data_IF_877245836918
#
_entry.id   IF_877245836918
#
_cell.length_a   1.000
_cell.length_b   1.000
_cell.length_c   1.000
_cell.angle_alpha   90.00
_cell.angle_beta   90.00
_cell.angle_gamma   90.00
#
_symmetry.space_group_name_H-M   'P 1'
#
loop_
_entity.id
_entity.type
_entity.pdbx_description
1 polymer ?
#
# COMPACT_ATOMS: atom_id res chain seq x y z
N UNK A 1 -2.36 17.33 1.78
CA UNK A 1 -2.45 16.25 2.14
C UNK A 1 -3.46 15.61 1.12
N UNK A 2 -3.60 14.60 0.43
CA UNK A 2 -4.76 13.92 -0.09
C UNK A 2 -4.92 12.75 0.55
N UNK A 3 -6.17 12.63 1.03
CA UNK A 3 -6.63 11.29 2.14
C UNK A 3 -6.65 10.21 1.39
N UNK A 4 -5.80 9.02 1.26
CA UNK A 4 -5.94 7.81 0.58
C UNK A 4 -6.79 6.31 1.50
N UNK A 5 -7.76 6.26 0.85
CA UNK A 5 -8.62 5.29 1.07
C UNK A 5 -7.88 3.88 1.09
N UNK A 6 -7.63 3.07 2.02
CA UNK A 6 -7.09 1.89 2.24
C UNK A 6 -8.20 0.55 2.27
N UNK A 7 -8.22 -0.40 1.73
CA UNK A 7 -9.20 -1.63 1.97
C UNK A 7 -8.48 -2.74 2.71
N UNK A 8 -9.04 -3.54 3.56
CA UNK A 8 -8.60 -4.73 3.86
C UNK A 8 -9.89 -5.70 3.83
N UNK A 9 -8.83 -6.69 3.00
CA UNK A 9 -9.69 -7.83 2.71
C UNK A 9 -8.55 -9.01 2.65
N UNK A 10 -8.95 -11.02 3.14
CA UNK A 10 -8.01 -11.45 2.73
C UNK A 10 -7.60 -11.62 1.42
N UNK A 11 -6.44 -12.18 1.15
CA UNK A 11 -5.17 -12.37 0.17
C UNK A 11 -6.47 -12.99 -1.34
N UNK A 12 -7.10 -14.44 -1.10
CA UNK A 12 -8.23 -14.72 -1.80
C UNK A 12 -8.86 -14.00 -2.56
N UNK A 13 -9.83 -12.92 -1.74
CA UNK A 13 -10.77 -12.08 -1.99
C UNK A 13 -9.68 -11.09 -3.16
N UNK A 14 -8.58 -10.66 -2.71
CA UNK A 14 -7.82 -9.32 -3.37
C UNK A 14 -7.67 -10.08 -4.41
N UNK A 15 -7.38 -11.33 -4.64
CA UNK A 15 -6.58 -12.09 -5.66
C UNK A 15 -7.81 -12.18 -6.84
N UNK A 16 -9.48 -12.46 -6.21
CA UNK A 16 -10.60 -13.01 -7.08
C UNK A 16 -11.13 -11.24 -7.71
N UNK A 17 -11.08 -10.21 -6.59
CA UNK A 17 -11.06 -9.21 -6.83
C UNK A 17 -10.26 -8.42 -8.37
N UNK A 18 -9.18 -8.55 -8.32
CA UNK A 18 -8.01 -8.41 -9.65
C UNK A 18 -8.26 -9.17 -10.55
N UNK A 19 -8.43 -9.94 -10.75
CA UNK A 19 -8.99 -11.67 -11.62
C UNK A 19 -10.29 -11.16 -12.77
N UNK A 20 -11.56 -10.56 -11.58
CA UNK A 20 -12.58 -10.16 -11.87
C UNK A 20 -12.68 -8.50 -12.37
N UNK A 21 -11.40 -7.86 -12.11
CA UNK A 21 -11.00 -6.67 -12.86
C UNK A 21 -10.62 -6.90 -14.29
N UNK A 22 -9.11 -7.96 -14.15
CA UNK A 22 -8.67 -7.51 -15.76
C UNK A 22 -10.06 -8.52 -16.57
N UNK A 23 -11.06 -9.16 -15.84
CA UNK A 23 -12.33 -9.86 -17.00
C UNK A 23 -13.00 -9.03 -17.38
N UNK A 24 -13.28 -7.74 -16.96
CA UNK A 24 -14.03 -6.53 -17.01
C UNK A 24 -15.67 -6.96 -16.41
N UNK A 25 -15.57 -8.21 -15.49
CA UNK A 25 -16.96 -8.20 -14.46
C UNK A 25 -17.00 -7.12 -13.68
N UNK A 26 -15.75 -6.84 -13.33
CA UNK A 26 -15.94 -5.62 -11.70
C UNK A 26 -15.11 -4.44 -12.71
N UNK A 27 -15.94 -2.91 -12.36
CA UNK A 27 -14.93 -2.12 -12.25
C UNK A 27 -15.20 -1.32 -11.18
N UNK A 28 -13.74 -0.80 -10.89
CA UNK A 28 -13.49 -0.49 -9.61
C UNK A 28 -13.89 1.13 -9.85
N UNK A 29 -14.95 2.06 -8.66
CA UNK A 29 -15.72 2.81 -8.81
C UNK A 29 -14.97 3.91 -8.34
N UNK A 30 -14.54 5.26 -9.17
CA UNK A 30 -14.09 6.55 -7.98
C UNK A 30 -14.14 6.55 -6.73
N UNK A 31 -13.33 6.32 -6.40
CA UNK A 31 -13.12 6.75 -4.22
C UNK A 31 -13.30 5.18 -3.70
N UNK A 32 -12.98 4.05 -4.55
CA UNK A 32 -12.50 2.49 -3.80
C UNK A 32 -11.05 2.56 -3.74
N UNK A 33 -10.55 2.03 -2.74
CA UNK A 33 -9.24 1.20 -2.29
C UNK A 33 -8.48 1.36 -3.15
N UNK A 34 -7.33 1.66 -3.84
CA UNK A 34 -6.72 1.29 -4.76
C UNK A 34 -5.49 0.46 -3.63
N UNK A 35 -5.12 0.61 -2.43
CA UNK A 35 -4.04 -0.22 -2.14
C UNK A 35 -4.75 -1.24 -0.89
N UNK A 36 -4.76 -2.62 -0.83
CA UNK A 36 -5.38 -3.48 -0.12
C UNK A 36 -4.27 -4.07 0.41
N UNK A 37 -4.84 -4.37 2.07
CA UNK A 37 -4.35 -4.90 2.97
C UNK A 37 -4.88 -6.20 3.29
N UNK A 38 -3.95 -7.35 3.84
CA UNK A 38 -4.33 -8.45 3.86
C UNK A 38 -5.16 -8.66 5.04
N UNK A 39 -4.34 -7.85 6.15
CA UNK A 39 -5.36 -7.53 7.24
C UNK A 39 -4.68 -6.56 8.21
N UNK A 40 -5.80 -6.35 8.95
CA UNK A 40 -5.40 -4.88 10.12
C UNK A 40 -4.27 -4.83 11.03
N UNK A 41 -3.40 -6.14 11.31
CA UNK A 41 -2.34 -6.23 11.19
C UNK A 41 -1.44 -5.65 10.60
N UNK A 42 -1.24 -5.64 9.39
CA UNK A 42 -0.59 -5.45 8.43
C UNK A 42 -0.28 -3.73 8.30
N UNK A 43 -1.59 -3.41 8.42
CA UNK A 43 -1.99 -2.17 8.38
C UNK A 43 -1.28 -1.03 9.89
N UNK A 44 -1.65 -2.17 10.62
CA UNK A 44 -0.57 -1.37 11.78
C UNK A 44 0.98 -1.47 11.35
N UNK A 45 1.11 -2.39 11.18
CA UNK A 45 2.80 -2.51 11.01
C UNK A 45 3.18 -1.33 10.32
N UNK A 46 2.89 -0.80 9.02
CA UNK A 46 3.13 0.06 8.27
C UNK A 46 2.98 1.31 8.97
N UNK A 47 2.10 2.13 9.84
CA UNK A 47 1.95 2.73 10.61
C UNK A 47 2.58 2.94 11.90
N UNK A 48 3.49 1.88 12.09
CA UNK A 48 4.28 2.22 13.41
C UNK A 48 5.36 3.06 12.97
N UNK A 49 5.86 3.53 14.29
CA UNK A 49 7.12 4.91 14.13
C UNK A 49 8.22 4.56 13.35
N UNK A 50 8.91 2.99 13.33
CA UNK A 50 10.08 2.84 12.72
C UNK A 50 9.66 2.65 10.65
N UNK A 51 8.68 2.48 10.86
CA UNK A 51 7.86 2.66 9.33
C UNK A 51 7.96 4.43 8.32
N UNK A 52 6.94 4.72 9.63
CA UNK A 52 6.66 5.96 9.86
C UNK A 52 8.38 6.77 9.28
N UNK A 53 9.05 6.48 10.42
CA UNK A 53 10.45 7.54 10.02
C UNK A 53 11.00 7.25 8.73
N UNK A 54 10.85 5.75 8.81
CA UNK A 54 11.91 5.11 7.32
C UNK A 54 10.82 5.49 5.69
N UNK A 55 9.62 6.05 6.08
CA UNK A 55 8.69 7.04 4.85
C UNK A 55 9.34 7.99 4.93
N UNK A 56 9.48 8.82 5.92
CA UNK A 56 9.70 10.50 6.13
C UNK A 56 11.00 10.35 5.26
N UNK A 57 12.09 9.34 5.97
CA UNK A 57 13.20 9.76 4.96
C UNK A 57 13.79 8.82 3.23
N UNK A 58 12.85 8.51 3.04
CA UNK A 58 12.26 8.03 1.81
C UNK A 58 11.78 9.20 0.79
N UNK A 59 10.88 10.14 1.54
CA UNK A 59 10.40 11.39 1.11
C UNK A 59 11.21 12.13 0.80
N UNK A 60 12.34 12.51 1.93
CA UNK A 60 13.45 13.38 2.09
C UNK A 60 14.23 12.94 1.38
N UNK A 61 15.16 12.26 0.49
CA UNK A 61 16.16 11.69 -0.05
C UNK A 61 15.52 11.48 -1.32
N UNK A 62 14.42 10.88 -1.43
CA UNK A 62 14.06 10.54 -3.05
C UNK A 62 15.42 9.70 -2.95
N UNK A 63 15.59 8.03 -2.77
CA UNK A 63 16.27 7.20 -2.98
C UNK A 63 16.52 6.45 -4.58
N UNK A 64 17.33 6.66 -5.37
CA UNK A 64 16.89 6.08 -6.66
C UNK A 64 17.39 4.62 -6.57
N UNK A 65 17.39 4.48 -5.47
CA UNK A 65 17.59 2.53 -5.33
C UNK A 65 17.40 2.01 -3.47
N UNK A 66 16.97 0.83 -3.22
CA UNK A 66 16.78 0.27 -2.34
C UNK A 66 18.44 0.52 -1.73
N UNK A 67 19.60 0.04 -2.49
CA UNK A 67 20.87 0.34 -1.42
C UNK A 67 20.68 1.48 -1.40
N UNK A 68 20.38 2.40 -1.85
CA UNK A 68 20.62 4.03 -1.74
C UNK A 68 19.77 4.81 -0.26
N UNK A 69 18.88 3.55 -0.15
CA UNK A 69 17.85 4.50 0.67
C UNK A 69 18.86 3.33 2.18
N UNK A 70 19.15 2.43 1.77
CA UNK A 70 19.56 1.21 3.09
C UNK A 70 20.71 2.23 3.91
N UNK A 71 21.18 2.79 3.26
CA UNK A 71 22.95 3.73 3.38
C UNK A 71 21.95 4.83 4.36
N UNK A 72 20.71 5.38 4.02
CA UNK A 72 20.54 6.74 4.67
C UNK A 72 19.43 6.75 5.85
N UNK A 73 19.26 5.21 6.32
CA UNK A 73 18.53 4.72 7.45
C UNK A 73 19.26 3.75 8.12
#
# INVERSE_FOLDING_TARGET
MKTIVIGVMPQEQIRARAIAIAKGLYKPRPGEPKIWFTSMKSVAEVLSDQNRALLKVIRESNPDSIAVLAKAT
#
